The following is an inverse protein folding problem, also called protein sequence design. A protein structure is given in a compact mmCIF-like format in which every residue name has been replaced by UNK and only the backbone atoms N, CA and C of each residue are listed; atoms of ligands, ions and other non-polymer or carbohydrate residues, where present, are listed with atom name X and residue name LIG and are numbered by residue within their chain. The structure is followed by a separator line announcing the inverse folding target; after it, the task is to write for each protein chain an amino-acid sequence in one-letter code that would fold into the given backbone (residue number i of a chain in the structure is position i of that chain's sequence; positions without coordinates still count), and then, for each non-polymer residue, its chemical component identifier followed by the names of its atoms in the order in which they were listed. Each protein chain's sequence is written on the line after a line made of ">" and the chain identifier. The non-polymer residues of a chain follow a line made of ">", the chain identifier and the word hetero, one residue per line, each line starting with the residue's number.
data_IF_137436281345
#
_entry.id   IF_137436281345
#
_cell.length_a   1.000
_cell.length_b   1.000
_cell.length_c   1.000
_cell.angle_alpha   90.00
_cell.angle_beta   90.00
_cell.angle_gamma   90.00
#
_symmetry.space_group_name_H-M   'P 1'
#
loop_
_entity.id
_entity.type
_entity.pdbx_description
1 polymer ?
#
# COMPACT_ATOMS: atom_id res chain seq x y z
N UNK A 1 -17.07 -27.37 -12.03
CA UNK A 1 -16.01 -26.23 -12.69
C UNK A 1 -16.42 -24.64 -11.82
N UNK A 2 -15.80 -24.18 -11.58
CA UNK A 2 -16.34 -23.12 -10.52
C UNK A 2 -17.32 -22.04 -11.69
N UNK A 3 -17.86 -21.28 -11.10
CA UNK A 3 -18.26 -20.26 -11.54
C UNK A 3 -17.60 -19.36 -11.87
N UNK A 4 -17.08 -18.44 -13.70
CA UNK A 4 -16.42 -17.49 -13.40
C UNK A 4 -17.24 -16.60 -13.83
N UNK A 5 -17.00 -15.51 -12.51
CA UNK A 5 -17.51 -14.07 -12.39
C UNK A 5 -17.01 -13.39 -13.90
N UNK A 6 -18.19 -12.46 -14.54
CA UNK A 6 -17.36 -11.92 -15.79
C UNK A 6 -17.08 -10.29 -15.34
N UNK A 7 -15.42 -10.72 -16.17
CA UNK A 7 -14.88 -8.98 -15.17
C UNK A 7 -13.76 -9.77 -13.98
N UNK A 8 -14.33 -10.66 -13.30
CA UNK A 8 -13.38 -11.03 -12.28
C UNK A 8 -11.60 -12.05 -12.91
N UNK A 9 -10.95 -11.75 -12.19
CA UNK A 9 -9.76 -12.40 -12.18
C UNK A 9 -9.63 -14.19 -12.85
N UNK A 10 -10.82 -14.64 -12.59
CA UNK A 10 -11.31 -15.72 -13.29
C UNK A 10 -10.94 -16.87 -11.89
N UNK A 11 -11.20 -18.10 -11.99
CA UNK A 11 -11.37 -19.22 -11.10
C UNK A 11 -10.34 -19.39 -10.29
N UNK A 12 -8.95 -19.74 -11.29
CA UNK A 12 -7.39 -19.47 -10.60
C UNK A 12 -7.34 -18.51 -9.64
N UNK A 13 -7.52 -17.19 -9.67
CA UNK A 13 -7.64 -16.25 -8.24
C UNK A 13 -8.62 -15.84 -8.34
N UNK A 14 -9.20 -17.10 -7.38
CA UNK A 14 -10.81 -16.60 -6.76
C UNK A 14 -11.12 -15.78 -7.10
N UNK A 15 -11.71 -15.33 -8.34
CA UNK A 15 -12.63 -14.19 -8.66
C UNK A 15 -12.46 -13.02 -8.64
N UNK A 16 -10.79 -12.92 -8.43
CA UNK A 16 -11.12 -11.46 -7.72
C UNK A 16 -11.58 -10.17 -8.54
N UNK A 17 -12.63 -9.36 -7.89
CA UNK A 17 -12.97 -8.28 -8.59
C UNK A 17 -11.91 -7.13 -8.92
N UNK A 18 -12.67 -6.25 -10.38
CA UNK A 18 -11.93 -5.32 -10.20
C UNK A 18 -12.06 -3.69 -9.67
N UNK A 19 -11.67 -3.52 -8.44
CA UNK A 19 -11.70 -2.76 -7.82
C UNK A 19 -12.38 -1.15 -8.65
N UNK A 20 -12.80 -0.31 -7.75
CA UNK A 20 -13.28 0.80 -8.36
C UNK A 20 -12.28 2.09 -7.74
N UNK A 21 -11.44 2.81 -8.32
CA UNK A 21 -10.26 3.95 -8.77
C UNK A 21 -11.39 4.91 -7.52
N UNK A 22 -10.79 5.36 -6.62
CA UNK A 22 -11.12 6.45 -5.67
C UNK A 22 -9.48 7.20 -5.85
N UNK A 23 -9.91 9.06 -5.30
CA UNK A 23 -8.48 9.61 -5.66
C UNK A 23 -7.56 9.07 -4.21
N UNK A 24 -7.94 8.55 -3.28
CA UNK A 24 -7.17 7.71 -2.29
C UNK A 24 -6.42 6.74 -2.40
N UNK A 25 -7.23 5.51 -3.46
CA UNK A 25 -6.41 4.50 -3.81
C UNK A 25 -5.37 4.85 -4.62
N UNK A 26 -5.86 5.90 -5.52
CA UNK A 26 -4.46 6.08 -6.45
C UNK A 26 -3.35 6.93 -5.88
N UNK A 27 -3.96 7.56 -4.76
CA UNK A 27 -2.37 7.70 -3.95
C UNK A 27 -1.60 6.75 -3.06
N UNK A 28 -2.57 6.05 -3.09
CA UNK A 28 -1.88 4.92 -2.43
C UNK A 28 -1.33 3.86 -3.18
N UNK A 29 -1.19 3.76 -4.27
CA UNK A 29 -0.56 2.57 -5.14
C UNK A 29 0.34 3.91 -5.74
N UNK A 30 0.44 4.93 -5.40
CA UNK A 30 1.37 6.53 -6.23
C UNK A 30 2.73 6.03 -4.54
N UNK A 31 2.28 6.26 -3.46
CA UNK A 31 3.11 5.63 -2.72
C UNK A 31 3.90 4.37 -2.74
N UNK A 32 3.14 3.22 -3.38
CA UNK A 32 3.84 1.77 -3.46
C UNK A 32 4.99 2.43 -4.75
N UNK A 33 4.33 2.77 -5.07
CA UNK A 33 5.55 2.73 -6.46
C UNK A 33 6.40 3.70 -6.27
N UNK A 34 6.45 5.15 -5.43
CA UNK A 34 7.52 5.75 -5.21
C UNK A 34 8.86 5.14 -4.42
N UNK A 35 7.81 4.39 -3.00
CA UNK A 35 8.41 3.48 -2.20
C UNK A 35 9.74 3.61 -1.70
N UNK A 36 10.73 3.21 -2.86
CA UNK A 36 12.07 3.67 -2.48
C UNK A 36 12.69 4.94 -2.83
N UNK A 37 12.18 5.91 -2.35
CA UNK A 37 12.55 7.79 -2.40
C UNK A 37 11.53 7.80 -1.24
N UNK A 38 10.89 7.25 -0.70
CA UNK A 38 10.15 7.83 0.65
C UNK A 38 11.21 6.95 1.53
N UNK A 39 11.59 5.95 1.62
CA UNK A 39 12.75 5.36 2.70
C UNK A 39 14.27 5.22 2.15
N UNK A 40 14.76 5.97 2.81
CA UNK A 40 16.25 5.90 2.10
C UNK A 40 17.34 4.69 2.62
N UNK A 41 16.63 4.31 3.42
CA UNK A 41 17.74 2.58 4.18
C UNK A 41 16.86 1.27 4.01
N UNK A 42 15.72 1.43 2.63
CA UNK A 42 15.39 0.97 2.21
C UNK A 42 15.43 0.37 0.59
N UNK A 43 16.36 -0.36 0.19
CA UNK A 43 16.00 -0.63 -1.45
C UNK A 43 15.40 -1.88 -1.95
N UNK A 44 14.17 -1.42 -2.73
CA UNK A 44 13.18 -2.33 -3.65
C UNK A 44 13.91 -2.53 -4.40
N UNK A 45 13.30 -3.44 -5.51
CA UNK A 45 13.62 -3.81 -6.91
C UNK A 45 12.20 -3.00 -7.39
N UNK A 46 13.15 -2.48 -8.50
CA UNK A 46 12.24 -1.51 -9.07
C UNK A 46 11.23 -1.83 -9.94
N UNK A 47 10.38 -1.73 -10.00
CA UNK A 47 8.83 -1.91 -10.99
C UNK A 47 9.09 -1.62 -12.44
N UNK A 48 9.38 -2.32 -13.06
CA UNK A 48 9.61 -1.98 -14.61
C UNK A 48 8.05 -2.13 -15.46
N UNK A 49 6.87 -1.90 -14.11
CA UNK A 49 5.33 -2.17 -15.54
C UNK A 49 5.13 -0.37 -15.36
N UNK A 50 4.70 -0.44 -16.96
CA UNK A 50 4.34 0.80 -17.22
C UNK A 50 2.93 1.21 -16.93
N UNK A 51 2.32 0.46 -16.44
CA UNK A 51 1.10 1.27 -15.58
C UNK A 51 1.18 0.96 -14.26
N UNK A 52 1.14 2.54 -13.73
CA UNK A 52 0.89 2.35 -12.00
C UNK A 52 -0.87 1.90 -11.66
N UNK A 53 -1.69 1.33 -11.98
CA UNK A 53 -2.25 0.44 -11.93
C UNK A 53 -2.45 -0.97 -12.21
N UNK A 54 -2.63 -1.52 -11.24
CA UNK A 54 -3.06 -3.10 -11.61
C UNK A 54 -4.51 -3.46 -12.08
N UNK A 55 -4.69 -3.97 -13.25
CA UNK A 55 -6.12 -4.17 -13.61
C UNK A 55 -7.01 -5.30 -12.07
N UNK A 56 -6.24 -6.18 -11.36
CA UNK A 56 -7.36 -6.38 -10.58
C UNK A 56 -6.67 -6.39 -9.32
N UNK A 57 -6.81 -5.88 -8.13
CA UNK A 57 -6.56 -5.37 -6.78
C UNK A 57 -7.29 -5.47 -5.17
N UNK A 58 -6.93 -5.77 -4.52
CA UNK A 58 -7.95 -5.68 -3.19
C UNK A 58 -6.94 -4.38 -2.18
N UNK A 59 -7.47 -3.95 -1.25
CA UNK A 59 -6.95 -3.13 0.03
C UNK A 59 -7.19 -3.98 0.82
N UNK A 60 -6.56 -4.22 1.71
CA UNK A 60 -6.99 -5.32 3.00
C UNK A 60 -6.16 -4.75 4.52
N UNK A 61 -6.62 -4.91 5.12
CA UNK A 61 -5.62 -4.73 6.58
C UNK A 61 -5.52 -5.86 7.21
N UNK A 62 -4.13 -5.62 7.82
CA UNK A 62 -3.13 -7.04 8.40
C UNK A 62 -3.69 -7.58 10.00
N UNK A 63 -4.33 -8.54 9.91
CA UNK A 63 -5.02 -8.91 10.89
C UNK A 63 -3.66 -9.61 12.27
N UNK A 64 -3.56 -9.37 13.47
CA UNK A 64 -2.15 -9.62 13.52
C UNK A 64 -2.52 -11.08 14.76
N UNK A 65 -1.07 -11.97 14.69
CA UNK A 65 -1.74 -12.52 15.56
C UNK A 65 -1.65 -12.88 16.85
N UNK A 66 -2.22 -13.50 17.82
CA UNK A 66 -2.47 -13.78 18.97
C UNK A 66 -0.90 -13.46 20.04
N UNK A 67 -0.21 -14.02 19.70
CA UNK A 67 1.56 -14.11 19.78
C UNK A 67 2.36 -12.73 19.88
N UNK A 68 1.67 -11.82 19.33
CA UNK A 68 3.05 -10.71 18.70
C UNK A 68 2.51 -9.56 19.80
N UNK A 69 2.37 -9.50 20.87
CA UNK A 69 1.12 -7.94 21.61
C UNK A 69 2.37 -6.94 21.38
N UNK A 70 3.38 -7.21 21.64
CA UNK A 70 4.65 -5.79 22.36
C UNK A 70 5.16 -5.19 20.92
N UNK A 71 5.60 -5.90 19.58
CA UNK A 71 6.42 -5.68 19.03
C UNK A 71 5.84 -5.29 17.55
N UNK A 72 4.96 -6.04 17.00
CA UNK A 72 4.51 -5.60 15.54
C UNK A 72 2.76 -5.40 15.87
N UNK A 73 2.10 -5.30 16.75
CA UNK A 73 0.74 -5.15 17.13
C UNK A 73 0.83 -3.08 16.99
N UNK A 74 0.43 -2.65 16.08
CA UNK A 74 0.30 -1.23 15.95
C UNK A 74 -0.80 -1.11 16.86
N UNK A 75 -1.09 0.22 17.94
CA UNK A 75 -2.11 0.85 18.73
C UNK A 75 -3.12 1.30 17.61
N UNK A 76 -4.22 1.26 18.70
CA UNK A 76 -5.49 1.93 17.97
C UNK A 76 -5.55 3.55 17.27
N UNK A 77 -4.19 4.24 18.14
CA UNK A 77 -3.88 6.06 17.76
C UNK A 77 -3.28 5.45 16.35
N UNK A 78 -2.64 4.78 16.05
CA UNK A 78 -1.50 4.54 14.91
C UNK A 78 -2.00 3.84 13.53
N UNK A 79 -3.13 3.39 13.53
CA UNK A 79 -3.88 3.12 12.95
C UNK A 79 -4.88 3.66 12.26
N UNK A 80 -5.02 3.95 10.64
CA UNK A 80 -5.24 4.71 10.01
C UNK A 80 -5.65 4.18 8.58
N UNK A 81 -7.06 4.86 8.33
CA UNK A 81 -7.69 4.08 7.62
C UNK A 81 -7.29 4.14 5.37
N UNK A 82 -6.09 5.00 5.27
CA UNK A 82 -5.43 4.70 4.29
C UNK A 82 -3.70 4.54 4.83
N UNK A 83 -3.46 4.29 3.72
CA UNK A 83 -1.27 3.82 3.94
C UNK A 83 -1.26 5.39 3.69
N UNK A 84 -1.10 6.06 2.76
CA UNK A 84 -0.50 6.98 2.91
C UNK A 84 -0.60 8.10 4.10
N UNK A 85 -1.89 7.80 4.93
CA UNK A 85 -2.77 8.85 6.16
C UNK A 85 -1.64 8.46 7.40
N UNK A 86 -1.47 6.46 7.67
CA UNK A 86 0.15 5.77 7.94
C UNK A 86 1.28 6.75 7.82
N UNK A 87 1.48 6.81 6.79
CA UNK A 87 3.42 6.95 6.34
C UNK A 87 3.47 8.93 6.99
N UNK A 88 2.12 9.31 6.20
CA UNK A 88 2.63 10.83 6.94
C UNK A 88 2.75 11.06 8.54
N UNK A 89 2.19 10.01 9.30
CA UNK A 89 2.03 10.09 10.80
C UNK A 89 3.62 9.64 11.43
N UNK A 90 3.99 8.54 10.16
CA UNK A 90 5.20 8.01 11.00
C UNK A 90 6.42 9.20 11.43
N UNK A 91 7.00 8.80 12.20
CA UNK A 91 7.88 10.01 13.24
C UNK A 91 9.18 9.68 12.26
N UNK A 92 9.68 11.34 12.08
CA UNK A 92 11.02 11.26 11.08
C UNK A 92 10.72 11.53 9.52
N UNK A 93 9.97 10.87 8.94
CA UNK A 93 9.68 11.11 7.24
C UNK A 93 9.13 12.39 6.98
N UNK A 94 8.56 12.99 7.63
CA UNK A 94 8.10 14.63 7.11
C UNK A 94 9.61 15.48 7.33
N UNK A 95 10.04 14.93 8.01
CA UNK A 95 11.10 15.85 8.04
C UNK A 95 12.11 15.61 7.44
N UNK A 96 12.56 14.38 7.09
CA UNK A 96 13.51 13.50 5.59
C UNK A 96 12.44 14.27 4.36
N UNK A 97 11.57 14.14 4.39
CA UNK A 97 10.92 14.65 3.45
C UNK A 97 11.24 16.47 2.83
N UNK A 98 11.04 16.79 3.81
CA UNK A 98 11.20 18.38 4.22
C UNK A 98 12.42 18.67 3.56
N UNK A 99 14.02 17.57 4.15
CA UNK A 99 14.86 18.23 4.31
C UNK A 99 15.42 17.87 2.32
N UNK A 100 15.25 16.82 2.11
CA UNK A 100 14.96 16.36 0.61
C UNK A 100 14.49 17.56 -0.40
N UNK A 101 13.47 17.95 -0.01
CA UNK A 101 12.73 18.56 -1.04
C UNK A 101 13.23 20.52 -1.11
N UNK A 102 13.79 20.57 0.24
CA UNK A 102 14.61 22.05 -0.01
C UNK A 102 16.18 22.06 -0.45
N UNK A 103 16.78 20.72 -0.51
CA UNK A 103 17.93 20.21 -1.34
C UNK A 103 17.80 20.62 -2.48
N UNK A 104 16.77 20.26 -3.30
CA UNK A 104 16.44 19.78 -4.64
C UNK A 104 16.40 21.34 -5.15
#
# INVERSE_FOLDING_TARGET
>A
PGRHEKGSSGPGWFNMKRPQLSESVLRDLQAIQYRGVLDTSRFYKLDKKRSLVPDHFQMGTIVEASHEFYSSRMTNKERKGTLTDQFLRTDGVREMLRTKTTKI
#
